data_IF_991635360533
#
_entry.id   IF_991635360533
#
_cell.length_a   1.000
_cell.length_b   1.000
_cell.length_c   1.000
_cell.angle_alpha   90.00
_cell.angle_beta   90.00
_cell.angle_gamma   90.00
#
_symmetry.space_group_name_H-M   'P 1'
#
loop_
_entity.id
_entity.type
_entity.pdbx_description
1 polymer ?
#
# COMPACT_ATOMS: atom_id res chain seq x y z
N UNK A 1 -13.78 -8.24 23.81
CA UNK A 1 -12.79 -8.59 23.57
C UNK A 1 -13.27 -7.93 22.37
N UNK A 2 -11.55 -7.26 21.73
CA UNK A 2 -12.06 -6.40 20.66
C UNK A 2 -12.29 -6.87 19.09
N UNK A 3 -13.72 -6.82 18.85
CA UNK A 3 -13.93 -7.08 17.37
C UNK A 3 -13.39 -6.66 16.74
N UNK A 4 -11.86 -7.39 16.53
CA UNK A 4 -10.72 -6.49 15.53
C UNK A 4 -11.26 -6.29 13.83
N UNK A 5 -11.67 -5.29 13.26
CA UNK A 5 -11.49 -4.70 12.07
C UNK A 5 -10.39 -5.49 11.61
N UNK A 6 -10.52 -5.94 10.33
CA UNK A 6 -9.08 -6.51 9.68
C UNK A 6 -8.19 -5.58 9.87
N UNK A 7 -6.79 -5.69 10.31
CA UNK A 7 -5.97 -4.60 10.16
C UNK A 7 -5.78 -4.24 8.21
N UNK A 8 -5.72 -3.01 8.26
CA UNK A 8 -5.53 -2.23 7.25
C UNK A 8 -4.80 -2.47 6.50
N UNK A 9 -4.42 -3.04 4.84
CA UNK A 9 -3.33 -2.88 4.51
C UNK A 9 -3.01 -2.00 3.45
N UNK A 10 -1.87 -1.47 3.08
CA UNK A 10 -1.09 -0.42 2.47
C UNK A 10 -0.24 -1.27 1.39
N UNK A 11 -0.38 -0.58 0.08
CA UNK A 11 0.98 -0.73 -0.90
C UNK A 11 1.61 0.83 -0.86
N UNK A 12 2.82 0.97 -0.87
CA UNK A 12 3.27 1.85 -1.52
C UNK A 12 4.12 1.97 -2.78
N UNK A 13 3.78 2.74 -3.45
CA UNK A 13 4.52 2.51 -5.13
C UNK A 13 4.35 3.82 -5.78
N UNK A 14 5.55 4.24 -6.26
CA UNK A 14 6.44 5.26 -7.06
C UNK A 14 5.31 5.49 -8.46
N UNK A 15 4.52 7.14 -8.39
CA UNK A 15 4.00 7.51 -9.60
C UNK A 15 4.56 7.01 -10.64
N UNK A 16 5.59 6.67 -11.01
CA UNK A 16 6.82 6.91 -12.44
C UNK A 16 7.02 5.15 -12.09
N UNK A 17 6.91 4.33 -11.47
CA UNK A 17 6.65 2.97 -11.46
C UNK A 17 5.15 2.29 -11.78
N UNK A 18 4.05 2.68 -11.48
CA UNK A 18 2.38 2.35 -12.27
C UNK A 18 2.65 2.22 -13.13
N UNK A 19 2.48 0.83 -13.49
CA UNK A 19 2.08 0.30 -15.17
C UNK A 19 1.10 -0.98 -14.72
N UNK A 20 0.00 -0.99 -14.08
CA UNK A 20 -0.63 -2.49 -13.53
C UNK A 20 -1.06 -2.69 -15.28
N UNK A 21 -1.40 -3.84 -15.43
CA UNK A 21 -1.91 -4.77 -16.73
C UNK A 21 -3.05 -5.49 -16.39
N UNK A 22 -4.29 -5.52 -17.31
CA UNK A 22 -5.26 -7.13 -17.43
C UNK A 22 -5.35 -6.79 -15.76
N UNK A 23 -6.16 -5.20 -15.38
CA UNK A 23 -6.50 -5.28 -13.49
C UNK A 23 -5.93 -5.68 -13.15
N UNK A 24 -4.48 -6.31 -12.87
CA UNK A 24 -3.64 -6.82 -11.64
C UNK A 24 -2.60 -5.42 -11.83
N UNK A 25 -1.97 -5.49 -10.83
CA UNK A 25 -0.51 -4.27 -10.59
C UNK A 25 0.33 -5.71 -9.88
N UNK A 26 1.41 -5.34 -10.61
CA UNK A 26 2.82 -6.53 -10.44
C UNK A 26 3.88 -5.74 -10.50
N UNK A 27 4.35 -5.20 -9.22
CA UNK A 27 5.84 -4.51 -8.74
C UNK A 27 6.70 -5.00 -9.04
N UNK A 28 7.91 -4.69 -9.70
CA UNK A 28 9.33 -5.15 -9.79
C UNK A 28 9.59 -6.29 -8.32
N UNK A 29 9.66 -6.23 -7.03
CA UNK A 29 9.51 -6.86 -5.64
C UNK A 29 9.02 -8.42 -6.28
N UNK A 30 7.78 -8.43 -6.81
CA UNK A 30 7.06 -9.89 -7.40
C UNK A 30 8.09 -10.60 -8.11
N UNK A 31 8.48 -10.35 -9.03
CA UNK A 31 9.32 -10.67 -9.95
C UNK A 31 11.29 -10.70 -9.05
N UNK A 32 11.60 -10.46 -8.76
CA UNK A 32 12.67 -10.44 -8.04
C UNK A 32 12.50 -10.98 -6.01
N UNK A 33 11.77 -10.90 -5.91
CA UNK A 33 11.66 -11.43 -4.06
C UNK A 33 10.25 -12.20 -4.03
N UNK A 34 9.45 -12.65 -4.92
CA UNK A 34 8.10 -13.31 -5.14
C UNK A 34 6.99 -13.01 -4.71
N UNK A 35 6.87 -11.69 -3.83
CA UNK A 35 5.89 -11.38 -3.20
C UNK A 35 5.89 -9.45 -3.18
N UNK A 36 4.51 -8.93 -3.30
CA UNK A 36 4.41 -7.90 -2.83
C UNK A 36 4.72 -7.09 -1.58
N UNK A 37 5.23 -6.19 -1.34
CA UNK A 37 5.22 -5.90 -0.17
C UNK A 37 4.19 -4.90 0.75
N UNK A 38 3.76 -5.43 1.32
CA UNK A 38 2.43 -4.22 1.88
C UNK A 38 2.61 -3.84 2.93
N UNK A 39 1.96 -2.91 4.11
CA UNK A 39 2.51 -2.34 5.62
C UNK A 39 1.36 -1.93 5.93
N UNK A 40 1.46 -2.12 7.28
CA UNK A 40 0.30 -1.69 8.40
C UNK A 40 0.51 0.04 8.40
N UNK A 41 -0.52 0.44 8.72
CA UNK A 41 -0.55 1.79 9.11
C UNK A 41 0.97 2.39 10.31
N UNK A 42 0.83 1.69 10.56
CA UNK A 42 2.21 2.34 11.89
C UNK A 42 3.46 1.52 11.10
N UNK A 43 3.65 1.15 9.86
CA UNK A 43 4.68 1.01 9.11
C UNK A 43 5.28 2.08 8.43
N UNK A 44 4.37 2.84 7.83
CA UNK A 44 4.17 3.87 6.80
C UNK A 44 5.34 4.18 6.81
N UNK A 45 5.44 5.12 7.71
CA UNK A 45 6.41 5.81 8.21
C UNK A 45 7.46 5.05 7.89
N UNK A 46 7.86 4.36 8.25
CA UNK A 46 9.50 3.40 7.97
C UNK A 46 9.52 3.29 6.90
N UNK A 47 8.40 2.42 6.29
CA UNK A 47 8.42 2.24 4.77
C UNK A 47 9.00 3.87 4.31
N UNK A 48 8.26 4.54 3.95
CA UNK A 48 8.43 5.38 3.50
C UNK A 48 10.15 6.07 3.13
N UNK A 49 10.56 6.61 4.73
CA UNK A 49 11.84 6.99 5.11
C UNK A 49 13.24 5.53 4.23
N UNK A 50 12.98 4.68 4.15
CA UNK A 50 13.53 3.69 3.81
C UNK A 50 13.68 3.73 3.08
N UNK A 51 12.42 3.41 1.95
CA UNK A 51 12.24 3.28 0.26
C UNK A 51 12.32 4.00 -0.52
N UNK A 52 11.70 5.60 0.19
CA UNK A 52 10.96 6.95 -0.79
C UNK A 52 11.72 7.82 -0.34
N UNK A 53 12.28 8.01 0.35
CA UNK A 53 13.55 9.44 0.91
C UNK A 53 14.19 10.40 -0.29
N UNK A 54 14.31 9.38 -1.11
CA UNK A 54 14.61 10.10 -2.59
C UNK A 54 13.52 10.19 -3.50
N UNK A 55 12.20 9.99 -3.45
CA UNK A 55 10.98 10.45 -3.98
C UNK A 55 10.56 11.54 -3.51
N UNK A 56 10.24 12.50 -4.00
CA UNK A 56 9.03 13.76 -4.11
C UNK A 56 7.91 13.40 -3.62
N UNK A 57 7.32 12.26 -4.08
CA UNK A 57 5.99 11.72 -4.19
C UNK A 57 6.13 10.33 -4.02
N UNK A 58 5.06 9.92 -3.40
CA UNK A 58 4.29 8.38 -3.58
C UNK A 58 3.00 8.08 -3.62
N UNK A 59 2.25 7.12 -4.08
CA UNK A 59 1.01 6.49 -4.12
C UNK A 59 0.89 5.70 -3.17
N UNK A 60 -0.30 5.94 -2.36
CA UNK A 60 -0.58 4.91 -1.14
C UNK A 60 -1.71 3.99 -1.43
N UNK A 61 -1.81 2.82 -1.88
CA UNK A 61 -2.62 2.43 -1.82
C UNK A 61 -3.33 1.52 -0.93
N UNK A 62 -4.90 1.31 0.00
CA UNK A 62 -5.52 0.86 0.84
C UNK A 62 -5.84 -0.33 0.12
N UNK A 63 -5.47 -1.42 0.79
CA UNK A 63 -5.88 -3.09 -0.14
C UNK A 63 -6.88 -3.48 1.44
N UNK A 64 -7.91 -3.84 0.26
CA UNK A 64 -9.38 -4.48 1.10
C UNK A 64 -8.52 -6.11 1.47
N UNK A 65 -8.07 -6.27 3.07
CA UNK A 65 -7.45 -7.65 3.26
C UNK A 65 -8.36 -9.05 2.71
N UNK A 66 -9.73 -8.73 2.90
CA UNK A 66 -10.77 -9.63 2.18
C UNK A 66 -10.39 -10.11 1.19
N UNK A 67 -9.72 -9.14 0.24
CA UNK A 67 -9.71 -9.82 -1.12
C UNK A 67 -8.12 -10.35 -1.29
N UNK A 68 -7.31 -9.89 -0.51
CA UNK A 68 -5.94 -10.62 -0.69
C UNK A 68 -5.28 -11.97 0.42
N UNK A 69 -6.54 -12.13 1.11
CA UNK A 69 -6.38 -12.99 2.18
C UNK A 69 -5.46 -14.42 2.18
N UNK A 70 -6.29 -14.69 1.12
CA UNK A 70 -5.75 -16.12 0.22
C UNK A 70 -4.10 -16.36 0.44
N UNK A 71 -3.49 -15.31 -0.55
CA UNK A 71 -1.92 -14.77 -0.86
C UNK A 71 -1.47 -14.01 0.22
N UNK A 72 -1.63 -13.48 1.26
CA UNK A 72 -1.05 -12.51 2.34
C UNK A 72 -0.85 -13.53 3.66
N UNK A 73 0.85 -12.94 3.81
CA UNK A 73 1.66 -13.44 4.49
C UNK A 73 2.25 -13.00 5.49
N UNK A 74 1.97 -13.29 6.77
CA UNK A 74 2.85 -12.11 8.20
C UNK A 74 4.33 -12.47 7.86
N UNK A 75 5.27 -12.06 7.67
CA UNK A 75 6.77 -12.22 7.81
C UNK A 75 7.63 -11.57 8.44
N UNK A 76 8.59 -12.39 8.99
CA UNK A 76 9.69 -10.99 9.78
C UNK A 76 10.67 -10.51 8.84
N UNK A 77 10.54 -9.02 9.08
CA UNK A 77 11.58 -8.04 7.90
C UNK A 77 12.07 -7.40 8.71
N UNK A 78 12.58 -6.25 8.29
CA UNK A 78 13.54 -5.34 9.78
C UNK A 78 13.24 -5.43 11.08
N UNK A 79 13.96 -5.51 11.31
CA UNK A 79 13.88 -5.01 13.06
C UNK A 79 13.03 -6.33 14.12
N UNK A 80 13.10 -7.20 13.14
CA UNK A 80 12.20 -8.38 13.37
C UNK A 80 10.60 -8.36 13.17
N UNK A 81 10.17 -7.11 12.60
CA UNK A 81 8.87 -6.44 12.88
C UNK A 81 8.28 -7.65 11.54
N UNK A 82 6.69 -7.94 12.03
CA UNK A 82 6.02 -8.69 10.82
C UNK A 82 5.50 -7.89 10.35
N UNK A 83 5.75 -8.03 8.46
CA UNK A 83 5.15 -7.16 7.49
C UNK A 83 4.14 -7.88 6.08
N UNK A 84 3.41 -7.45 5.82
CA UNK A 84 2.43 -8.06 5.30
C UNK A 84 3.01 -8.13 3.44
N UNK A 85 3.00 -9.26 3.66
CA UNK A 85 3.46 -10.03 2.05
C UNK A 85 2.48 -10.83 1.17
N UNK A 86 2.30 -9.86 -0.33
CA UNK A 86 1.35 -10.44 -1.10
C UNK A 86 2.28 -11.33 -1.70
N UNK A 87 1.48 -12.86 -1.66
CA UNK A 87 2.39 -13.86 -2.87
C UNK A 87 1.90 -13.71 -3.79
N UNK A 88 1.44 -13.32 -4.89
CA UNK A 88 0.85 -12.50 -5.82
C UNK A 88 0.77 -11.64 -6.83
N UNK A 89 0.52 -11.05 -7.94
CA UNK A 89 -0.14 -9.87 -8.23
C UNK A 89 -1.30 -9.24 -7.56
N UNK A 90 -0.89 -8.18 -7.72
CA UNK A 90 -2.13 -7.24 -6.47
C UNK A 90 -3.53 -7.36 -7.49
N UNK A 91 -4.36 -7.70 -7.48
CA UNK A 91 -5.59 -7.23 -8.14
C UNK A 91 -5.93 -5.60 -7.97
N UNK A 92 -5.98 -4.92 -8.81
CA UNK A 92 -6.61 -3.27 -9.07
C UNK A 92 -7.88 -3.53 -7.98
N UNK A 93 -9.28 -4.51 -8.42
CA UNK A 93 -10.39 -4.64 -7.90
C UNK A 93 -9.86 -4.63 -6.08
N UNK A 94 -8.94 -4.91 -5.42
CA UNK A 94 -8.78 -5.31 -4.15
C UNK A 94 -8.40 -3.90 -3.45
N UNK A 95 -7.90 -3.33 -4.42
CA UNK A 95 -7.39 -1.66 -4.06
C UNK A 95 -9.00 -0.64 -3.68
N UNK A 96 -8.75 -0.46 -2.29
CA UNK A 96 -10.47 -0.12 -2.19
C UNK A 96 -10.45 1.64 -1.88
N UNK A 97 -8.76 2.42 -1.70
CA UNK A 97 -9.04 3.62 -2.42
C UNK A 97 -7.51 3.92 -2.08
N UNK A 98 -6.78 4.97 -2.74
CA UNK A 98 -5.31 5.73 -2.90
C UNK A 98 -5.22 7.13 -2.78
N UNK A 99 -4.22 7.34 -2.07
CA UNK A 99 -3.92 9.09 -2.34
C UNK A 99 -2.59 9.00 -2.68
N UNK A 100 -2.51 10.57 -3.13
CA UNK A 100 -0.76 10.81 -3.45
C UNK A 100 -0.59 11.41 -2.04
N UNK A 101 0.71 10.74 -1.95
CA UNK A 101 1.19 11.23 -0.67
C UNK A 101 2.42 11.94 -1.29
N UNK A 102 2.84 13.74 -0.29
CA UNK A 102 3.68 14.41 -0.84
C UNK A 102 4.79 14.68 0.52
N UNK A 103 6.44 14.76 0.03
CA UNK A 103 7.04 14.79 1.03
C UNK A 103 6.98 16.35 1.05
N UNK A 104 6.82 17.09 2.17
CA UNK A 104 7.08 18.18 2.03
C UNK A 104 8.01 18.70 3.42
N UNK A 105 8.76 19.52 3.27
CA UNK A 105 9.98 19.93 4.15
C UNK A 105 10.33 18.35 5.38
N UNK A 106 10.45 17.40 4.46
CA UNK A 106 11.29 16.52 4.95
C UNK A 106 9.87 15.48 5.61
N UNK A 107 8.60 15.86 5.48
CA UNK A 107 8.02 14.94 6.29
C UNK A 107 6.79 14.56 5.41
N UNK A 108 6.46 13.17 5.23
CA UNK A 108 5.56 12.13 4.65
C UNK A 108 4.11 13.20 5.27
N UNK A 109 3.22 14.00 4.08
CA UNK A 109 2.08 13.93 4.41
C UNK A 109 0.93 12.82 4.35
N UNK A 110 1.16 11.71 5.08
CA UNK A 110 0.33 10.83 5.19
C UNK A 110 -1.37 11.62 5.37
N UNK A 111 -2.59 10.73 5.17
CA UNK A 111 -3.72 10.90 5.33
C UNK A 111 -3.69 10.36 6.76
N UNK A 112 -4.84 10.44 7.42
CA UNK A 112 -5.26 10.49 8.83
C UNK A 112 -5.54 8.85 8.99
N UNK A 113 -5.21 8.06 8.58
CA UNK A 113 -5.46 6.80 8.37
C UNK A 113 -6.03 6.32 9.85
N UNK A 114 -6.68 7.19 10.61
CA UNK A 114 -7.31 6.35 11.73
C UNK A 114 -8.43 7.51 12.24
N UNK A 115 -9.42 6.61 12.90
CA UNK A 115 -10.91 7.06 12.77
C UNK A 115 -11.49 8.21 11.54
N UNK A 116 -13.23 7.98 11.57
CA UNK A 116 -13.66 8.45 10.26
C UNK A 116 -13.79 10.08 10.35
N UNK A 117 -13.03 10.68 9.80
CA UNK A 117 -13.04 12.22 9.64
C UNK A 117 -12.24 13.41 8.85
N UNK A 118 -12.24 12.91 7.68
CA UNK A 118 -11.65 13.79 6.84
C UNK A 118 -10.37 13.25 6.40
N UNK A 119 -10.39 12.68 5.10
CA UNK A 119 -9.33 12.32 4.23
C UNK A 119 -9.80 13.05 2.94
N UNK A 120 -8.58 13.90 2.34
CA UNK A 120 -8.04 14.33 1.14
C UNK A 120 -8.80 12.92 0.32
N UNK A 121 -9.90 13.32 -0.57
CA UNK A 121 -10.80 12.69 -1.35
C UNK A 121 -10.06 11.67 -1.97
N UNK A 122 -10.18 10.52 -1.26
CA UNK A 122 -9.51 9.46 -2.55
C UNK A 122 -9.59 9.83 -3.81
N UNK A 123 -8.56 9.19 -5.40
CA UNK A 123 -8.75 9.72 -6.00
C UNK A 123 -8.94 8.73 -6.98
N UNK A 124 -9.52 8.21 -8.27
CA UNK A 124 -9.39 7.08 -9.32
C UNK A 124 -7.97 6.52 -9.65
N UNK A 125 -8.11 5.22 -9.35
CA UNK A 125 -6.73 4.67 -9.70
C UNK A 125 -6.58 4.60 -10.92
N UNK A 126 -5.80 5.27 -11.48
CA UNK A 126 -5.27 5.54 -12.93
C UNK A 126 -4.75 3.96 -13.57
N UNK A 127 -5.67 3.92 -14.72
CA UNK A 127 -5.72 2.52 -15.54
C UNK A 127 -6.06 1.18 -15.01
N UNK A 128 -7.75 1.32 -13.63
CA UNK A 128 -8.98 0.85 -13.00
C UNK A 128 -9.27 0.70 -14.11
N UNK A 129 -10.19 -0.38 -14.27
CA UNK A 129 -11.19 -0.21 -15.16
C UNK A 129 -12.65 0.71 -14.12
N UNK A 130 -13.05 1.82 -14.77
CA UNK A 130 -14.39 2.41 -14.41
C UNK A 130 -15.20 1.46 -13.92
N UNK A 131 -15.65 0.65 -13.21
CA UNK A 131 -17.31 0.29 -12.74
C UNK A 131 -18.24 0.90 -13.19
#
# INVERSE_FOLDING_TARGET
>A
MAEGRPERLFHLVRPADWAPADGMWRPASLASEGFVHLSFPHQLAGTLEAHFADAGCAWLLEIEPAAVAASLRLEPSRGGQLFPHLHGALPLAAVACHWPIERVSGLWALPRVGDAAGVDAPLAIPGAPLA
#
